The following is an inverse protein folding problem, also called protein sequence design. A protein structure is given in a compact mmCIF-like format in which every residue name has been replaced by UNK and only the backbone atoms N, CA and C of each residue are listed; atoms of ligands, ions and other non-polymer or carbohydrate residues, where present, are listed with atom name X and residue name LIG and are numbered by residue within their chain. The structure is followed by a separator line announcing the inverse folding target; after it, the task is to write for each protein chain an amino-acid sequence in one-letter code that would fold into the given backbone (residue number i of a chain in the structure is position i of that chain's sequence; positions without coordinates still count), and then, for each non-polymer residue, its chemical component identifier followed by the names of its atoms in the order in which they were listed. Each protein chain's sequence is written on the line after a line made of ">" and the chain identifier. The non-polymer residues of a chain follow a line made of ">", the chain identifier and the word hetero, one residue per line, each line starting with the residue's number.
data_IF_191353090322
#
_entry.id   IF_191353090322
#
_cell.length_a   1.000
_cell.length_b   1.000
_cell.length_c   1.000
_cell.angle_alpha   90.00
_cell.angle_beta   90.00
_cell.angle_gamma   90.00
#
_symmetry.space_group_name_H-M   'P 1'
#
loop_
_entity.id
_entity.type
_entity.pdbx_description
1 polymer ?
#
# COMPACT_ATOMS: atom_id res chain seq x y z
N UNK A 1 -2.62 -4.24 -8.24
CA UNK A 1 -2.57 -3.31 -7.33
C UNK A 1 -1.28 -2.26 -7.20
N UNK A 2 -1.33 -0.99 -7.50
CA UNK A 2 -0.08 0.12 -7.58
C UNK A 2 0.25 0.06 -6.47
N UNK A 3 0.14 -0.54 -5.56
CA UNK A 3 1.22 0.11 -3.76
C UNK A 3 2.09 -0.42 -3.67
N UNK A 4 3.01 -1.65 -4.59
CA UNK A 4 4.33 -1.70 -4.94
C UNK A 4 5.14 -0.65 -5.28
N UNK A 5 4.39 -0.33 -6.71
CA UNK A 5 5.05 0.83 -7.58
C UNK A 5 5.15 2.22 -6.83
N UNK A 6 3.93 2.79 -5.54
CA UNK A 6 4.21 3.44 -5.41
C UNK A 6 5.33 3.66 -3.89
N UNK A 7 5.67 2.33 -3.70
CA UNK A 7 6.57 2.13 -2.23
C UNK A 7 8.13 2.63 -2.93
N UNK A 8 7.73 2.31 -4.18
CA UNK A 8 9.24 1.55 -4.86
C UNK A 8 9.63 3.51 -5.02
N UNK A 9 8.61 4.27 -5.52
CA UNK A 9 9.20 5.46 -6.48
C UNK A 9 9.59 7.01 -4.86
N UNK A 10 9.06 6.16 -3.72
CA UNK A 10 9.49 6.38 -2.38
C UNK A 10 10.57 6.47 -2.14
N UNK A 11 10.96 5.33 -2.62
CA UNK A 11 12.51 4.49 -2.19
C UNK A 11 12.43 3.79 -0.84
N UNK A 12 10.85 3.29 -0.80
CA UNK A 12 10.85 2.72 1.09
C UNK A 12 11.02 1.42 0.52
N UNK A 13 11.78 0.30 2.08
CA UNK A 13 11.11 -0.89 2.32
C UNK A 13 9.65 -1.06 2.66
N UNK A 14 8.78 -2.28 2.87
CA UNK A 14 8.00 -2.55 3.42
C UNK A 14 7.98 -2.35 5.18
N UNK A 15 8.82 -2.82 5.46
CA UNK A 15 8.97 -1.81 7.08
C UNK A 15 8.65 -0.77 7.49
N UNK A 16 8.99 0.49 6.61
CA UNK A 16 8.78 1.71 6.61
C UNK A 16 7.06 1.85 6.27
N UNK A 17 6.32 1.21 5.01
CA UNK A 17 5.18 1.57 5.20
C UNK A 17 4.25 1.16 6.30
N UNK A 18 4.58 -0.79 6.49
CA UNK A 18 4.23 -1.06 7.97
C UNK A 18 3.61 -0.24 8.73
N UNK A 19 5.37 0.46 9.15
CA UNK A 19 5.14 1.34 10.27
C UNK A 19 4.18 2.25 10.22
N UNK A 20 4.27 3.17 9.53
CA UNK A 20 3.06 4.38 8.72
C UNK A 20 1.63 4.28 9.07
N UNK A 21 1.32 3.00 8.38
CA UNK A 21 -0.13 2.84 8.75
C UNK A 21 -0.19 1.57 9.63
N UNK A 22 0.11 1.46 10.80
CA UNK A 22 0.38 0.61 11.75
C UNK A 22 -0.24 -0.76 11.49
N UNK A 23 0.28 -1.08 10.69
CA UNK A 23 0.22 -2.80 10.15
C UNK A 23 1.31 -3.80 10.02
N UNK A 24 1.16 -4.79 10.14
CA UNK A 24 2.76 -5.75 9.86
C UNK A 24 3.10 -5.76 8.37
N UNK A 25 4.42 -5.71 8.71
CA UNK A 25 5.39 -6.19 7.27
C UNK A 25 4.65 -7.24 6.23
N UNK A 26 4.18 -8.34 7.22
CA UNK A 26 3.57 -9.25 5.99
C UNK A 26 2.20 -8.63 5.80
N UNK A 27 1.72 -8.02 6.00
CA UNK A 27 0.03 -7.22 5.58
C UNK A 27 0.92 -6.74 4.48
N UNK A 28 1.62 -5.43 4.65
CA UNK A 28 1.77 -4.95 3.09
C UNK A 28 2.45 -5.87 1.79
N UNK A 29 3.30 -6.83 2.22
CA UNK A 29 3.77 -7.70 1.71
C UNK A 29 2.36 -8.33 0.68
N UNK A 30 1.21 -9.05 1.58
CA UNK A 30 0.28 -9.58 1.15
C UNK A 30 -0.42 -9.04 0.30
N UNK A 31 -0.49 -7.45 0.21
CA UNK A 31 -1.16 -6.58 -0.12
C UNK A 31 -0.49 -6.10 -1.58
N UNK A 32 0.94 -5.78 -1.32
CA UNK A 32 1.30 -5.94 -2.86
C UNK A 32 1.58 -6.89 -4.36
N UNK A 33 1.06 -8.24 -3.37
CA UNK A 33 1.11 -9.46 -4.03
C UNK A 33 -0.02 -9.93 -4.60
N UNK A 34 -1.52 -9.10 -3.88
CA UNK A 34 -2.60 -9.48 -4.05
C UNK A 34 -3.19 -10.51 -3.84
N UNK A 35 -2.17 -11.18 -2.46
CA UNK A 35 -3.07 -11.96 -1.78
C UNK A 35 -3.75 -11.80 -0.48
N UNK A 36 -3.88 -10.76 0.05
CA UNK A 36 -4.84 -10.12 0.70
C UNK A 36 -5.33 -8.86 0.00
N UNK A 37 -6.39 -8.53 0.26
CA UNK A 37 -7.37 -6.84 0.24
C UNK A 37 -6.84 -6.44 1.48
N UNK A 38 -6.35 -5.42 1.45
CA UNK A 38 -7.00 -4.09 2.50
C UNK A 38 -8.05 -3.91 2.57
N UNK A 39 -8.64 -3.84 4.08
CA UNK A 39 -9.79 -3.64 4.37
C UNK A 39 -9.94 -1.73 4.15
N UNK A 40 -11.01 -1.09 3.98
CA UNK A 40 -10.83 0.14 3.21
C UNK A 40 -10.50 1.43 4.17
N UNK A 41 -10.67 0.93 5.96
CA UNK A 41 -9.46 1.54 6.44
C UNK A 41 -7.97 1.91 6.24
N UNK A 42 -7.47 0.79 5.60
CA UNK A 42 -6.03 0.27 5.97
C UNK A 42 -5.78 1.39 4.33
N UNK A 43 -6.76 0.85 3.26
CA UNK A 43 -6.44 1.90 1.79
C UNK A 43 -6.51 3.40 1.99
N UNK A 44 -7.69 3.94 3.18
CA UNK A 44 -7.32 5.43 3.37
C UNK A 44 -6.19 5.46 4.02
N UNK A 45 -5.69 4.50 4.97
CA UNK A 45 -3.99 5.63 5.14
C UNK A 45 -3.28 5.09 4.58
N UNK A 46 -3.47 4.10 3.40
CA UNK A 46 -2.03 3.96 2.41
C UNK A 46 -2.49 5.22 1.41
N UNK A 47 -3.35 5.46 1.12
CA UNK A 47 -3.93 6.95 0.43
C UNK A 47 -3.37 8.14 0.65
N UNK A 48 -3.55 8.47 2.01
CA UNK A 48 -2.94 9.50 2.82
C UNK A 48 -1.39 9.30 3.14
N UNK A 49 -1.06 8.19 3.44
CA UNK A 49 0.44 8.01 3.53
C UNK A 49 1.17 8.39 1.81
N UNK A 50 0.66 8.31 1.00
CA UNK A 50 1.23 7.54 -0.42
C UNK A 50 1.00 9.62 -0.91
N UNK A 51 -0.26 9.91 -0.46
CA UNK A 51 -0.84 11.09 -1.02
C UNK A 51 -1.08 11.49 -2.69
N UNK A 52 -2.58 10.54 -2.32
CA UNK A 52 -3.19 9.31 -3.47
C UNK A 52 -4.31 9.35 -3.26
N UNK A 53 -5.35 9.14 -4.22
CA UNK A 53 -6.82 8.30 -3.79
C UNK A 53 -6.76 7.05 -3.85
N UNK A 54 -8.13 6.34 -3.20
CA UNK A 54 -7.89 5.01 -2.51
C UNK A 54 -8.01 4.52 -4.49
N UNK A 55 -8.49 4.75 -5.27
CA UNK A 55 -8.52 4.22 -6.87
C UNK A 55 -7.25 4.36 -7.31
N UNK A 56 -6.41 4.94 -7.20
CA UNK A 56 -4.78 4.93 -7.28
C UNK A 56 -3.87 3.89 -7.16
N UNK A 57 -4.57 3.34 -5.55
CA UNK A 57 -3.90 2.41 -5.32
C UNK A 57 -4.38 0.62 -5.91
N UNK A 58 -5.95 0.55 -5.81
CA UNK A 58 -6.72 -0.40 -6.50
C UNK A 58 -6.54 -0.55 -7.91
N UNK A 59 -6.12 0.46 -8.62
CA UNK A 59 -6.10 0.22 -10.03
C UNK A 59 -4.96 -0.43 -10.52
N UNK A 60 -4.84 -1.41 -11.53
CA UNK A 60 -3.46 -1.98 -12.16
C UNK A 60 -3.57 -1.21 -13.62
N UNK A 61 -2.01 -0.52 -13.33
CA UNK A 61 -1.39 0.02 -14.78
C UNK A 61 -1.80 -1.38 -15.64
N UNK A 62 -1.82 -1.16 -16.74
CA UNK A 62 -2.20 -2.40 -17.74
C UNK A 62 -1.45 -2.18 -18.99
#
# INVERSE_FOLDING_TARGET
>A
MNLKILRLKKRLRQKHVAKAIGVSRNAISNYERNSNVPKKSNLEKLAEFYGVSVEDITEEDI
#
